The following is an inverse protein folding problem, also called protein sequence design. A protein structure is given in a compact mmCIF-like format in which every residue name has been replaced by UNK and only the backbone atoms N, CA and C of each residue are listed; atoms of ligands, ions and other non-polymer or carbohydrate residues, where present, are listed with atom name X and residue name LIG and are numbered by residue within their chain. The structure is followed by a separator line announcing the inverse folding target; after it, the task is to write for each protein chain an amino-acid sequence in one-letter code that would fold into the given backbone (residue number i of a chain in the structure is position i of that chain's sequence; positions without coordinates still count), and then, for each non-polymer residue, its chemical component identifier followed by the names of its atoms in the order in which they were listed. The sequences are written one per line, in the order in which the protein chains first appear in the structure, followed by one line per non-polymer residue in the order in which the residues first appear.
data_IF_654732582013
#
_entry.id   IF_654732582013
#
_cell.length_a   1.000
_cell.length_b   1.000
_cell.length_c   1.000
_cell.angle_alpha   90.00
_cell.angle_beta   90.00
_cell.angle_gamma   90.00
#
_symmetry.space_group_name_H-M   'P 1'
#
loop_
_entity.id
_entity.type
_entity.pdbx_description
1 polymer ?
#
# COMPACT_ATOMS: atom_id res chain seq x y z
N UNK A 1 0.27 -17.13 -1.95
CA UNK A 1 1.07 -16.72 -2.55
C UNK A 1 2.57 -17.05 -2.13
N UNK A 2 3.59 -17.87 -3.43
CA UNK A 2 4.95 -18.03 -2.16
C UNK A 2 5.34 -17.29 -2.66
N UNK A 3 6.36 -15.86 -1.98
CA UNK A 3 7.51 -14.64 -2.44
C UNK A 3 8.91 -15.55 -2.99
N UNK A 4 9.15 -16.32 -3.91
CA UNK A 4 10.22 -16.93 -4.41
C UNK A 4 11.40 -16.02 -5.00
N UNK A 5 10.86 -15.44 -5.64
CA UNK A 5 11.73 -14.48 -6.28
C UNK A 5 11.33 -12.95 -6.47
N UNK A 6 12.19 -12.34 -6.87
CA UNK A 6 11.72 -10.80 -6.77
C UNK A 6 10.79 -10.01 -7.45
N UNK A 7 10.55 -10.89 -8.89
CA UNK A 7 9.22 -10.65 -9.41
C UNK A 7 7.89 -10.88 -8.82
N UNK A 8 8.03 -11.67 -8.13
CA UNK A 8 7.08 -12.39 -7.21
C UNK A 8 6.55 -11.09 -5.61
N UNK A 9 7.97 -10.95 -5.34
CA UNK A 9 7.52 -9.45 -4.40
C UNK A 9 7.02 -8.50 -4.91
N UNK A 10 7.33 -7.93 -6.26
CA UNK A 10 6.97 -6.72 -6.50
C UNK A 10 5.43 -6.92 -7.09
N UNK A 11 5.52 -8.14 -7.41
CA UNK A 11 4.02 -8.13 -7.79
C UNK A 11 2.62 -8.08 -6.44
N UNK A 12 3.47 -8.73 -5.35
CA UNK A 12 2.81 -8.60 -4.34
C UNK A 12 2.17 -7.61 -3.97
N UNK A 13 3.65 -6.25 -3.35
CA UNK A 13 3.43 -5.42 -3.20
C UNK A 13 2.81 -4.37 -3.84
N UNK A 14 3.16 -4.45 -5.24
CA UNK A 14 1.99 -3.93 -6.01
C UNK A 14 0.50 -3.98 -6.24
N UNK A 15 0.26 -5.41 -6.01
CA UNK A 15 -1.45 -5.48 -5.53
C UNK A 15 -1.54 -4.84 -4.15
N UNK A 16 -1.02 -4.63 -3.25
CA UNK A 16 -1.18 -4.28 -1.80
C UNK A 16 -0.90 -2.49 -2.07
N UNK A 17 -0.23 -1.70 -2.75
CA UNK A 17 -0.86 -0.91 -2.98
C UNK A 17 -2.01 -0.10 -4.33
N UNK A 18 -2.35 -1.10 -4.79
CA UNK A 18 -3.22 -0.82 -5.73
C UNK A 18 -4.40 -0.77 -4.94
N UNK A 19 -4.54 -1.69 -3.60
CA UNK A 19 -5.81 -1.85 -3.03
C UNK A 19 -5.65 -0.78 -1.92
N UNK A 20 -4.54 0.17 -1.54
CA UNK A 20 -4.70 0.98 -0.61
C UNK A 20 -4.89 2.16 -1.73
N UNK A 21 -4.69 2.44 -2.54
CA UNK A 21 -5.68 3.73 -3.42
C UNK A 21 -6.85 3.10 -4.11
N UNK A 22 -7.35 1.79 -4.32
CA UNK A 22 -9.02 1.81 -4.07
C UNK A 22 -9.56 2.10 -2.90
N UNK A 23 -9.08 1.80 -1.59
CA UNK A 23 -9.12 1.79 -0.96
C UNK A 23 -9.91 3.54 -0.60
N UNK A 24 -8.55 4.36 -0.67
CA UNK A 24 -8.66 5.31 -0.70
C UNK A 24 -9.75 6.50 -1.35
N UNK A 25 -9.74 5.91 -2.45
CA UNK A 25 -10.55 6.38 -4.06
C UNK A 25 -12.19 5.47 -3.58
N UNK A 26 -12.24 4.87 -2.51
CA UNK A 26 -13.94 4.48 -2.32
C UNK A 26 -13.89 4.76 -0.47
N UNK A 27 -13.41 5.54 0.28
CA UNK A 27 -13.35 6.41 1.24
C UNK A 27 -14.63 7.67 0.73
N UNK A 28 -15.50 7.30 1.90
CA UNK A 28 -17.24 8.40 1.88
C UNK A 28 -17.02 9.46 3.14
N UNK A 29 -16.04 9.34 4.05
CA UNK A 29 -15.60 9.67 5.11
C UNK A 29 -15.60 11.22 5.09
N UNK A 30 -15.69 12.33 5.54
CA UNK A 30 -15.97 13.24 5.79
C UNK A 30 -14.82 14.71 6.42
N UNK A 31 -13.94 13.46 7.67
CA UNK A 31 -12.76 13.76 8.02
C UNK A 31 -11.64 14.45 7.07
N UNK A 32 -11.64 16.44 7.34
CA UNK A 32 -10.58 16.22 6.45
C UNK A 32 -9.10 16.52 6.91
N UNK A 33 -8.66 15.81 7.86
CA UNK A 33 -7.40 14.99 8.02
C UNK A 33 -7.16 13.85 7.36
N UNK A 34 -8.28 12.81 6.91
CA UNK A 34 -8.18 11.77 6.61
C UNK A 34 -8.42 11.59 5.04
N UNK A 35 -9.59 12.67 4.45
CA UNK A 35 -9.60 13.21 2.75
C UNK A 35 -8.24 13.63 2.37
N UNK A 36 -7.42 14.21 3.19
CA UNK A 36 -6.03 14.66 2.70
C UNK A 36 -5.22 13.38 2.79
N UNK A 37 -5.04 12.42 4.12
CA UNK A 37 -4.35 11.36 3.68
C UNK A 37 -4.89 10.57 2.31
N UNK A 38 -6.01 10.37 2.65
CA UNK A 38 -6.56 9.95 0.90
C UNK A 38 -5.64 10.05 -0.54
N UNK A 39 -5.97 11.46 -0.44
CA UNK A 39 -5.60 12.06 -1.48
C UNK A 39 -4.38 11.73 -1.92
N UNK A 40 -3.75 11.65 -0.77
CA UNK A 40 -1.85 11.77 -0.80
C UNK A 40 -1.74 10.25 -1.74
N UNK A 41 -2.35 9.32 -0.69
CA UNK A 41 -2.33 7.83 -1.11
C UNK A 41 -2.73 7.68 -2.32
N UNK A 42 -3.38 8.01 -2.74
CA UNK A 42 -3.68 7.83 -4.14
C UNK A 42 -2.41 8.00 -5.11
N UNK A 43 -2.33 9.44 -5.23
CA UNK A 43 -1.17 10.29 -5.43
C UNK A 43 0.19 9.46 -6.04
N UNK A 44 0.76 9.06 -4.52
CA UNK A 44 1.88 8.59 -4.18
C UNK A 44 2.20 6.98 -4.70
N UNK A 45 0.71 6.19 -4.41
CA UNK A 45 0.77 4.84 -4.71
C UNK A 45 0.73 5.09 -6.29
N UNK A 46 -0.08 5.73 -7.07
CA UNK A 46 -0.11 5.62 -8.66
C UNK A 46 1.00 5.85 -8.81
N UNK A 47 1.97 6.76 -8.13
CA UNK A 47 3.37 6.95 -8.99
C UNK A 47 4.67 5.55 -8.39
N UNK A 48 4.41 5.02 -7.40
CA UNK A 48 5.26 3.76 -6.54
C UNK A 48 4.98 2.80 -8.16
N UNK A 49 3.56 2.70 -8.45
CA UNK A 49 3.21 1.70 -9.32
C UNK A 49 3.23 1.81 -10.37
N UNK A 50 3.72 3.20 -11.19
CA UNK A 50 4.18 3.27 -12.72
C UNK A 50 5.54 2.94 -12.91
N UNK A 51 6.88 2.97 -11.02
CA UNK A 51 7.94 2.76 -11.19
C UNK A 51 8.10 0.87 -11.21
N UNK A 52 7.14 0.28 -10.21
CA UNK A 52 7.29 -1.34 -10.13
C UNK A 52 6.76 -1.60 -11.45
N UNK A 53 5.91 -0.95 -12.27
CA UNK A 53 5.44 -1.48 -13.66
C UNK A 53 6.62 -1.45 -14.77
N UNK A 54 7.45 -0.71 -14.36
CA UNK A 54 8.42 -1.06 -15.18
C UNK A 54 9.48 -2.15 -15.09
N UNK A 55 9.49 -2.69 -13.75
CA UNK A 55 10.11 -3.70 -13.71
C UNK A 55 9.48 -5.23 -13.68
N UNK A 56 8.42 -5.31 -13.97
CA UNK A 56 7.34 -6.66 -13.82
C UNK A 56 6.66 -6.29 -15.31
N UNK A 57 6.79 -6.88 -16.09
CA UNK A 57 5.85 -6.77 -17.37
C UNK A 57 4.62 -7.09 -17.62
N UNK A 58 4.21 -7.77 -17.01
CA UNK A 58 2.88 -8.30 -16.18
C UNK A 58 2.07 -7.62 -15.72
N UNK A 59 1.11 -6.85 -16.31
CA UNK A 59 0.08 -6.08 -15.85
C UNK A 59 -0.78 -6.21 -14.88
N UNK A 60 -0.26 -5.20 -13.38
CA UNK A 60 -0.91 -5.26 -12.32
C UNK A 60 -1.83 -5.32 -12.43
N UNK A 61 -3.03 -6.28 -12.13
CA UNK A 61 -4.86 -6.29 -12.53
C UNK A 61 -5.15 -4.89 -11.46
N UNK A 62 -6.18 -3.65 -12.27
CA UNK A 62 -6.67 -2.81 -11.26
C UNK A 62 -8.19 -3.78 -10.18
N UNK A 63 -7.27 -3.10 -9.23
CA UNK A 63 -8.51 -3.69 -7.98
C UNK A 63 -9.79 -2.61 -8.20
N UNK A 64 -10.34 -3.29 -8.65
CA UNK A 64 -11.74 -2.79 -9.26
C UNK A 64 -12.56 -2.15 -8.03
N UNK A 65 -12.80 -2.78 -7.30
CA UNK A 65 -13.83 -2.96 -6.27
C UNK A 65 -13.12 -3.62 -4.72
N UNK A 66 -13.30 -3.28 -3.91
CA UNK A 66 -13.02 -3.64 -2.35
C UNK A 66 -14.23 -4.91 -2.03
N UNK A 67 -13.95 -5.97 -1.39
CA UNK A 67 -15.28 -6.61 -1.13
C UNK A 67 -15.76 -6.06 0.06
N UNK A 68 -15.37 -4.75 1.18
CA UNK A 68 -15.74 -4.11 2.03
C UNK A 68 -15.76 -2.62 2.06
N UNK A 69 -16.18 -2.02 1.24
CA UNK A 69 -15.57 -0.85 1.21
C UNK A 69 -15.59 0.56 2.34
N UNK A 70 -14.82 1.07 2.02
CA UNK A 70 -14.99 1.89 3.49
C UNK A 70 -15.62 3.55 3.82
N UNK A 71 -16.65 2.95 4.60
CA UNK A 71 -18.03 3.96 4.32
C UNK A 71 -18.11 4.93 5.11
N UNK A 72 -17.09 4.67 6.45
CA UNK A 72 -16.85 5.67 6.98
C UNK A 72 -15.42 5.86 7.17
N UNK A 73 -14.73 6.79 8.55
CA UNK A 73 -13.62 6.84 9.11
C UNK A 73 -12.58 6.03 9.69
N UNK A 74 -13.59 5.51 10.63
CA UNK A 74 -12.98 4.48 11.30
C UNK A 74 -13.10 3.21 10.50
N UNK A 75 -13.68 3.02 9.81
CA UNK A 75 -13.57 1.28 8.30
C UNK A 75 -12.38 1.77 7.23
N UNK A 76 -12.16 3.61 7.04
CA UNK A 76 -10.72 3.68 6.50
C UNK A 76 -9.70 3.25 7.31
N UNK A 77 -9.60 4.17 8.27
CA UNK A 77 -8.51 3.69 9.44
C UNK A 77 -8.11 2.45 9.61
N UNK A 78 -9.00 1.17 9.62
CA UNK A 78 -8.66 0.00 10.03
C UNK A 78 -8.29 -0.24 9.14
N UNK A 79 -8.95 -0.37 7.24
CA UNK A 79 -8.30 -0.38 5.88
C UNK A 79 -6.86 -0.40 5.91
N UNK A 80 -6.62 0.86 6.07
CA UNK A 80 -5.62 1.08 5.99
C UNK A 80 -4.56 0.99 6.65
N UNK A 81 -4.47 0.14 8.07
CA UNK A 81 -3.97 -0.36 8.66
C UNK A 81 -3.63 -1.02 8.48
N UNK A 82 -4.64 -2.42 8.29
CA UNK A 82 -4.17 -3.16 7.83
C UNK A 82 -3.56 -3.55 6.47
N UNK A 83 -3.45 -2.47 5.36
CA UNK A 83 -3.12 -2.65 4.38
C UNK A 83 -1.44 -2.25 4.16
N UNK A 84 -0.81 -1.38 5.24
CA UNK A 84 0.02 -1.06 5.91
C UNK A 84 0.73 -2.26 6.38
N UNK A 85 0.31 -3.05 7.46
CA UNK A 85 1.00 -3.96 8.12
C UNK A 85 1.16 -5.18 6.81
N UNK A 86 0.28 -5.34 6.21
CA UNK A 86 0.76 -6.33 4.91
C UNK A 86 1.90 -6.33 4.11
N UNK A 87 2.02 -4.58 3.59
CA UNK A 87 3.09 -4.35 3.03
C UNK A 87 4.14 -4.41 3.78
N UNK A 88 4.09 -4.10 5.16
CA UNK A 88 5.39 -4.10 5.70
C UNK A 88 5.69 -5.80 6.15
N UNK A 89 4.73 -6.58 6.20
CA UNK A 89 4.81 -7.95 6.43
C UNK A 89 5.73 -8.64 4.78
N UNK A 90 5.12 -7.89 3.71
CA UNK A 90 5.60 -8.59 2.30
C UNK A 90 7.05 -7.75 2.19
N UNK A 91 7.63 -6.92 2.66
CA UNK A 91 8.83 -6.11 2.55
C UNK A 91 9.74 -6.95 3.66
N UNK A 92 9.57 -7.51 4.73
CA UNK A 92 9.81 -8.18 5.68
C UNK A 92 10.67 -9.52 4.85
N UNK A 93 9.37 -10.86 4.66
CA UNK A 93 9.55 -11.75 4.02
C UNK A 93 10.69 -11.56 3.04
N UNK A 94 10.35 -10.46 1.91
CA UNK A 94 11.57 -10.02 0.73
C UNK A 94 12.46 -10.16 1.29
N UNK A 95 12.94 -9.62 2.16
CA UNK A 95 14.07 -9.39 2.79
C UNK A 95 15.17 -10.02 2.69
N UNK A 96 15.12 -11.65 2.48
CA UNK A 96 15.87 -12.91 2.42
C UNK A 96 15.91 -13.02 1.19
N UNK A 97 15.48 -12.80 -0.15
CA UNK A 97 15.71 -12.49 -1.44
C UNK A 97 16.71 -11.96 -1.84
N UNK A 98 16.93 -12.69 -3.60
CA UNK A 98 18.58 -12.12 -3.69
C UNK A 98 17.67 -10.69 -4.65
N UNK A 99 17.67 -9.09 -4.06
CA UNK A 99 17.05 -7.92 -4.55
C UNK A 99 18.12 -6.94 -5.25
N UNK A 100 17.57 -7.12 -6.57
CA UNK A 100 18.67 -6.00 -7.14
C UNK A 100 18.69 -4.52 -5.83
N UNK A 101 20.14 -3.76 -6.51
CA UNK A 101 19.85 -2.74 -5.42
C UNK A 101 19.05 -1.91 -5.19
N UNK A 102 18.22 -1.00 -6.67
CA UNK A 102 17.26 -0.22 -6.83
C UNK A 102 16.01 -1.28 -6.32
N UNK A 103 15.24 -2.02 -6.54
CA UNK A 103 14.00 -2.70 -5.77
C UNK A 103 14.60 -2.42 -4.35
N UNK A 104 15.67 -3.25 -3.61
CA UNK A 104 15.96 -2.93 -2.34
C UNK A 104 15.80 -2.02 -1.40
N UNK A 105 16.23 -0.52 -2.67
CA UNK A 105 15.86 0.75 -1.83
C UNK A 105 14.76 1.10 -2.04
N UNK A 106 13.93 0.75 -3.08
CA UNK A 106 12.37 1.34 -3.59
C UNK A 106 11.04 0.60 -2.27
N UNK A 107 11.94 -1.11 -1.70
CA UNK A 107 11.36 -1.76 -0.10
C UNK A 107 11.46 -0.74 1.35
N UNK A 108 13.02 -0.34 1.26
CA UNK A 108 13.85 0.38 2.25
C UNK A 108 12.69 1.74 2.15
N UNK A 109 12.27 2.23 1.23
CA UNK A 109 11.40 3.97 1.26
C UNK A 109 10.03 3.37 1.49
N UNK A 110 9.44 2.61 1.03
CA UNK A 110 8.29 1.89 1.25
C UNK A 110 7.59 1.65 2.87
N UNK A 111 9.10 0.74 3.03
CA UNK A 111 8.71 0.40 4.93
C UNK A 111 8.77 1.30 5.66
N UNK A 112 9.65 2.18 5.40
CA UNK A 112 9.93 3.60 6.04
C UNK A 112 8.44 4.37 6.11
N UNK A 113 7.82 5.35 4.59
CA UNK A 113 6.43 5.49 4.63
C UNK A 113 5.42 4.71 5.16
N UNK A 114 5.52 3.44 5.22
CA UNK A 114 3.98 3.10 6.05
C UNK A 114 4.88 2.91 7.24
N UNK A 115 5.41 2.67 7.86
CA UNK A 115 5.53 2.95 9.12
C UNK A 115 5.29 4.51 9.99
N UNK A 116 5.54 5.81 9.13
CA UNK A 116 5.23 6.99 9.44
C UNK A 116 3.80 7.03 9.42
N UNK A 117 3.23 6.87 7.77
CA UNK A 117 1.89 6.54 7.93
C UNK A 117 0.89 6.04 9.07
N UNK A 118 1.08 4.46 9.20
CA UNK A 118 0.83 3.60 10.14
C UNK A 118 0.77 4.47 11.79
N UNK A 119 1.60 5.35 12.21
CA UNK A 119 1.92 6.42 13.09
C UNK A 119 0.63 7.23 13.31
N UNK A 120 0.16 7.83 12.02
CA UNK A 120 -0.86 9.10 11.66
C UNK A 120 -1.82 7.97 11.98
N UNK A 121 -2.18 7.09 11.50
CA UNK A 121 -3.39 6.24 11.33
C UNK A 121 -3.54 5.36 12.62
N UNK A 122 -2.66 5.39 13.53
CA UNK A 122 -3.25 4.90 14.85
C UNK A 122 -3.51 6.17 16.11
N UNK A 123 -2.87 7.44 15.63
CA UNK A 123 -3.57 8.46 16.09
C UNK A 123 -5.27 8.86 15.78
N UNK A 124 -5.36 8.59 14.53
CA UNK A 124 -6.99 8.33 14.19
C UNK A 124 -8.08 7.90 14.56
N UNK A 125 -7.44 6.71 14.94
CA UNK A 125 -7.66 5.46 15.70
C UNK A 125 -8.69 5.66 16.92
N UNK A 126 -7.62 6.08 17.96
CA UNK A 126 -7.56 6.60 18.81
C UNK A 126 -8.61 7.82 19.57
N UNK A 127 -8.96 8.79 18.17
CA UNK A 127 -9.35 9.89 18.58
C UNK A 127 -11.11 9.67 18.06
#
# INVERSE_FOLDING_TARGET
MSLRAEADLIKAVALTLQHAITTSEQFQGSNPALRKFADREIKKNRSRLLKLGKRVPENIPPVRQLAIAPDNEQSYVRAMLRNHARLLELIEHGSGLPLSADIKRTMEALSSNANAERTFLYTMEKS
#
